data_IF_433764762923
#
_entry.id   IF_433764762923
#
_cell.length_a   1.000
_cell.length_b   1.000
_cell.length_c   1.000
_cell.angle_alpha   90.00
_cell.angle_beta   90.00
_cell.angle_gamma   90.00
#
_symmetry.space_group_name_H-M   'P 1'
#
loop_
_entity.id
_entity.type
_entity.pdbx_description
1 polymer ?
#
# COMPACT_ATOMS: atom_id res chain seq x y z
N UNK A 1 -5.95 -4.02 -22.41
CA UNK A 1 -6.08 -2.88 -21.60
C UNK A 1 -4.67 -2.83 -20.87
N UNK A 2 -3.72 -2.02 -21.23
CA UNK A 2 -2.30 -2.29 -20.76
C UNK A 2 -2.70 -1.87 -18.93
N UNK A 3 -2.04 -2.82 -17.94
CA UNK A 3 -2.35 -2.06 -16.03
C UNK A 3 -0.60 -1.15 -16.64
N UNK A 4 -1.28 -0.09 -16.17
CA UNK A 4 0.08 1.46 -16.79
C UNK A 4 0.71 1.37 -14.95
N UNK A 5 0.17 0.27 -14.37
CA UNK A 5 1.56 0.10 -12.70
C UNK A 5 1.28 -1.20 -12.53
N UNK A 6 2.35 -1.96 -12.95
CA UNK A 6 2.86 -3.44 -13.01
C UNK A 6 3.28 -3.89 -11.66
N UNK A 7 3.24 -2.56 -10.95
CA UNK A 7 3.38 -3.74 -8.98
C UNK A 7 2.48 -3.01 -7.96
N UNK A 8 1.44 -2.68 -8.49
CA UNK A 8 0.76 -2.06 -7.65
C UNK A 8 -0.55 -3.47 -6.63
N UNK A 9 0.16 -4.11 -5.72
CA UNK A 9 -0.23 -5.24 -4.72
C UNK A 9 -0.76 -4.50 -4.05
N UNK A 10 -1.96 -5.36 -3.16
CA UNK A 10 -3.04 -4.92 -2.01
C UNK A 10 -1.94 -4.94 -0.65
N UNK A 11 -1.34 -4.31 0.40
CA UNK A 11 -0.82 -4.37 1.24
C UNK A 11 0.34 -3.03 1.29
N UNK A 12 0.53 -2.50 -0.25
CA UNK A 12 1.75 -1.82 -1.03
C UNK A 12 0.90 -0.34 -0.13
N UNK A 13 2.50 0.52 0.15
CA UNK A 13 1.85 1.75 0.78
C UNK A 13 2.47 2.51 -0.57
N UNK A 14 1.70 3.49 -1.32
CA UNK A 14 1.07 4.35 -2.37
C UNK A 14 1.78 5.63 -1.82
N UNK A 15 2.27 6.49 -2.27
CA UNK A 15 2.16 7.79 -2.51
C UNK A 15 1.46 8.62 -3.95
N UNK A 16 0.66 9.82 -4.09
CA UNK A 16 0.30 10.51 -5.19
C UNK A 16 0.34 11.61 -4.77
N UNK A 17 0.47 12.31 -5.77
CA UNK A 17 -0.63 13.72 -5.98
C UNK A 17 -1.08 13.93 -6.65
N UNK A 18 -2.30 14.99 -6.63
CA UNK A 18 -3.97 14.92 -6.58
C UNK A 18 -3.33 15.95 -7.29
N UNK A 19 -4.03 16.27 -8.68
CA UNK A 19 -4.22 17.13 -9.60
C UNK A 19 -5.27 18.52 -9.23
N UNK A 20 -6.05 18.24 -8.67
CA UNK A 20 -6.96 19.60 -8.10
C UNK A 20 -6.52 20.11 -6.95
N UNK A 21 -6.18 20.00 -6.07
CA UNK A 21 -5.42 20.30 -4.86
C UNK A 21 -3.80 20.17 -4.60
N UNK A 22 -3.12 19.31 -5.19
CA UNK A 22 -1.77 19.54 -5.27
C UNK A 22 -1.29 18.80 -4.28
N UNK A 23 -2.25 18.12 -3.53
CA UNK A 23 -1.82 17.00 -2.27
C UNK A 23 -1.30 15.65 -1.95
N UNK A 24 0.23 15.87 -1.50
CA UNK A 24 0.78 14.81 -1.75
C UNK A 24 -0.10 13.50 -0.18
N UNK A 25 -0.76 12.43 -0.99
CA UNK A 25 -1.28 11.48 -0.64
C UNK A 25 -0.43 10.42 0.00
N UNK A 26 -0.51 9.69 0.80
CA UNK A 26 0.56 8.32 0.84
C UNK A 26 -0.97 7.38 2.04
N UNK A 27 -0.93 6.47 1.60
CA UNK A 27 -1.69 5.03 2.25
C UNK A 27 -1.05 3.59 1.42
N UNK A 28 -1.92 2.87 2.51
CA UNK A 28 -1.73 1.52 2.47
C UNK A 28 -3.25 0.84 1.10
N UNK A 29 -2.76 0.67 0.01
CA UNK A 29 -3.29 0.01 -0.93
C UNK A 29 -4.28 -1.28 -0.08
N UNK A 30 -5.47 -1.12 -0.07
CA UNK A 30 -6.30 -2.03 0.02
C UNK A 30 -7.64 -2.35 -1.17
N UNK A 31 -7.93 -1.83 -2.09
CA UNK A 31 -8.65 -2.18 -3.21
C UNK A 31 -8.16 -1.12 -4.28
N UNK A 32 -8.23 -1.62 -5.81
CA UNK A 32 -7.56 -1.14 -7.08
C UNK A 32 -9.31 -1.15 -7.73
N UNK A 33 -9.62 -0.25 -8.81
CA UNK A 33 -10.86 -0.47 -9.37
C UNK A 33 -9.83 0.03 -10.74
N UNK A 34 -11.06 -0.18 -11.98
CA UNK A 34 -10.61 0.63 -13.34
C UNK A 34 -10.58 1.85 -13.24
N UNK A 35 -10.94 2.72 -12.09
CA UNK A 35 -11.26 4.48 -12.08
C UNK A 35 -10.59 4.98 -10.62
N UNK A 36 -10.19 4.02 -9.77
CA UNK A 36 -9.85 4.96 -8.30
C UNK A 36 -9.20 3.94 -7.76
N UNK A 37 -8.16 3.95 -6.57
CA UNK A 37 -7.23 3.64 -5.72
C UNK A 37 -7.88 3.95 -4.42
N UNK A 38 -8.29 2.53 -4.05
CA UNK A 38 -8.72 2.53 -2.50
C UNK A 38 -7.43 2.78 -1.51
N UNK A 39 -7.52 3.41 -0.25
CA UNK A 39 -6.42 3.21 0.71
C UNK A 39 -6.70 3.64 2.28
N UNK A 40 -6.33 2.50 3.02
CA UNK A 40 -6.49 2.64 4.93
C UNK A 40 -5.12 3.13 5.18
N UNK A 41 -5.49 3.55 6.16
CA UNK A 41 -4.35 4.79 6.74
C UNK A 41 -3.64 5.88 6.26
N UNK A 42 -4.65 6.78 5.79
CA UNK A 42 -4.33 7.96 4.69
C UNK A 42 -3.28 8.70 5.33
N UNK A 43 -2.21 9.29 4.79
CA UNK A 43 -1.85 10.28 5.28
C UNK A 43 -2.01 11.47 4.34
N UNK A 44 -1.82 13.00 4.59
CA UNK A 44 -2.26 13.55 3.34
C UNK A 44 -0.98 15.09 3.91
N UNK A 45 -0.54 15.54 2.83
CA UNK A 45 0.31 16.90 3.07
C UNK A 45 0.04 17.91 1.87
N UNK A 46 0.54 19.10 2.30
CA UNK A 46 0.66 19.87 1.40
C UNK A 46 2.19 20.56 1.49
N UNK A 47 3.12 21.12 0.70
CA UNK A 47 3.82 22.00 0.77
C UNK A 47 4.51 22.62 2.10
N UNK A 48 3.05 23.50 2.49
CA UNK A 48 3.50 24.00 3.52
C UNK A 48 2.39 23.13 5.12
N UNK A 49 2.07 22.13 4.74
CA UNK A 49 1.09 22.10 6.63
C UNK A 49 1.33 20.00 5.88
N UNK A 50 1.20 19.85 7.22
CA UNK A 50 1.28 17.98 7.50
C UNK A 50 0.38 18.01 7.79
N UNK A 51 -1.06 17.12 6.76
CA UNK A 51 -2.23 16.85 7.87
C UNK A 51 -1.64 15.63 8.60
N UNK A 52 -2.32 15.00 9.90
CA UNK A 52 -2.03 14.01 10.89
C UNK A 52 -2.42 12.51 10.16
N UNK A 53 -1.90 11.68 10.36
CA UNK A 53 -2.17 10.18 9.82
C UNK A 53 -2.83 9.98 10.59
N UNK A 54 -4.64 9.58 9.72
CA UNK A 54 -5.75 9.09 10.07
C UNK A 54 -5.75 7.74 9.83
N UNK A 55 -5.28 6.46 11.37
CA UNK A 55 -4.88 5.20 11.05
C UNK A 55 -6.35 4.66 10.50
N UNK A 56 -7.95 5.45 10.93
CA UNK A 56 -9.37 5.09 10.55
C UNK A 56 -9.48 5.52 9.19
N UNK A 57 -8.79 6.70 8.91
CA UNK A 57 -9.44 7.46 7.41
C UNK A 57 -9.32 6.36 6.29
N UNK A 58 -10.60 6.26 5.36
CA UNK A 58 -10.85 5.04 4.04
C UNK A 58 -11.11 6.25 3.35
N UNK A 59 -9.72 6.55 2.57
CA UNK A 59 -10.15 7.14 1.12
C UNK A 59 -10.37 6.56 -0.47
N UNK A 60 -11.11 6.81 -1.22
CA UNK A 60 -11.36 6.61 -2.58
C UNK A 60 -11.03 7.34 -3.38
N UNK A 61 -9.90 7.99 -3.94
CA UNK A 61 -9.21 8.63 -4.99
C UNK A 61 -9.06 8.00 -6.55
N UNK A 62 -9.71 8.37 -7.30
CA UNK A 62 -9.99 8.39 -8.80
C UNK A 62 -8.48 8.40 -9.39
N UNK A 63 -8.47 7.71 -10.22
CA UNK A 63 -7.05 7.26 -10.94
C UNK A 63 -7.28 9.22 -12.01
N UNK A 64 -8.04 9.19 -12.68
CA UNK A 64 -7.62 10.48 -13.59
C UNK A 64 -7.79 11.75 -12.83
N UNK A 65 -7.87 11.95 -11.23
CA UNK A 65 -7.32 13.10 -10.31
C UNK A 65 -6.02 12.80 -9.94
N UNK A 66 -4.94 11.98 -10.39
CA UNK A 66 -3.50 11.65 -9.99
C UNK A 66 -2.52 11.91 -10.81
N UNK A 67 -1.51 12.97 -10.52
CA UNK A 67 -0.73 13.54 -11.42
C UNK A 67 0.49 12.48 -11.58
N UNK A 68 0.84 12.11 -10.52
CA UNK A 68 2.06 10.93 -10.04
C UNK A 68 1.68 10.13 -9.10
N UNK A 69 1.94 8.64 -9.52
CA UNK A 69 1.89 7.66 -8.50
C UNK A 69 3.47 6.73 -8.17
N UNK A 70 3.53 7.05 -7.04
CA UNK A 70 4.65 6.20 -6.64
C UNK A 70 4.67 4.95 -5.62
N UNK A 71 4.87 3.92 -5.52
CA UNK A 71 5.23 2.97 -4.29
C UNK A 71 6.12 3.19 -3.61
N UNK A 72 6.24 3.64 -2.35
CA UNK A 72 6.77 3.69 -1.53
C UNK A 72 7.29 2.56 -0.55
N UNK A 73 6.43 1.58 -0.20
CA UNK A 73 6.94 -0.01 0.50
C UNK A 73 6.11 -1.19 -0.50
N UNK A 74 6.97 -2.01 -0.56
CA UNK A 74 6.10 -3.17 -0.86
C UNK A 74 5.90 -4.10 -0.02
N UNK A 75 5.18 -4.63 0.54
CA UNK A 75 4.81 -5.70 1.57
C UNK A 75 6.02 -6.98 1.04
N UNK A 76 6.96 -7.04 1.60
CA UNK A 76 8.01 -8.33 1.45
C UNK A 76 7.05 -9.31 2.35
N UNK A 77 6.45 -10.18 2.06
CA UNK A 77 5.79 -11.45 2.30
C UNK A 77 7.11 -12.14 2.57
N UNK A 78 7.26 -12.03 3.54
CA UNK A 78 8.17 -12.73 4.39
C UNK A 78 7.88 -14.50 4.20
N UNK A 79 7.73 -14.47 2.93
CA UNK A 79 8.25 -16.34 2.65
C UNK A 79 9.31 -17.20 3.92
N UNK A 80 8.85 -16.94 5.02
CA UNK A 80 9.39 -18.43 6.24
C UNK A 80 8.71 -19.50 5.42
N UNK A 81 9.84 -20.10 4.33
CA UNK A 81 9.57 -21.38 3.91
C UNK A 81 9.16 -22.41 5.22
N UNK A 82 7.93 -22.67 5.56
CA UNK A 82 7.55 -24.01 6.23
C UNK A 82 7.94 -24.93 5.37
N UNK A 83 9.37 -25.38 5.83
CA UNK A 83 9.79 -26.40 5.56
C UNK A 83 10.17 -26.74 6.63
N UNK A 84 10.44 -27.96 7.14
CA UNK A 84 9.77 -29.54 6.91
C UNK A 84 9.72 -30.12 8.05
N UNK A 85 8.75 -31.10 8.47
CA UNK A 85 8.64 -32.06 9.03
C UNK A 85 9.77 -32.78 10.29
N UNK A 86 9.16 -33.05 11.41
CA UNK A 86 9.02 -34.36 12.32
C UNK A 86 10.20 -35.25 11.74
N UNK A 87 10.75 -35.84 12.89
CA UNK A 87 10.34 -37.33 12.88
C UNK A 87 12.24 -37.80 14.17
N UNK A 88 11.55 -38.34 15.55
CA UNK A 88 12.27 -38.82 16.03
C UNK A 88 13.53 -39.09 16.63
N UNK A 89 14.10 -39.34 18.46
CA UNK A 89 15.05 -39.43 18.88
C UNK A 89 15.00 -39.37 20.14
N UNK A 90 13.63 -40.61 20.81
CA UNK A 90 14.23 -40.83 22.10
C UNK A 90 15.67 -41.23 22.60
N UNK A 91 16.09 -40.69 24.20
CA UNK A 91 16.41 -41.53 24.69
C UNK A 91 16.87 -40.66 26.18
N UNK A 92 16.93 -41.66 27.26
CA UNK A 92 16.86 -41.39 28.50
C UNK A 92 19.14 -41.13 28.64
N UNK A 93 18.71 -40.01 29.76
CA UNK A 93 19.84 -40.42 31.10
C UNK A 93 19.50 -39.81 32.11
#
# INVERSE_FOLDING_TARGET
>A
MENYFPNLSKGSVITFVRKDTGERVEGELYGLTSYAVKLKNVSMSTKDRKYALNPEMIGSFSLSNIVELEVVKREIKANTNQDGNNNEGSSSR
#
